data_IF_615705137499
#
_entry.id   IF_615705137499
#
_cell.length_a   1.000
_cell.length_b   1.000
_cell.length_c   1.000
_cell.angle_alpha   90.00
_cell.angle_beta   90.00
_cell.angle_gamma   90.00
#
_symmetry.space_group_name_H-M   'P 1'
#
loop_
_entity.id
_entity.type
_entity.pdbx_description
1 polymer ?
#
# COMPACT_ATOMS: atom_id res chain seq x y z
N UNK A 1 0.89 12.44 -12.80
CA UNK A 1 1.26 12.00 -13.99
C UNK A 1 2.63 11.98 -14.09
N UNK A 2 3.47 11.07 -14.15
CA UNK A 2 4.92 10.96 -13.87
C UNK A 2 6.06 11.75 -14.80
N UNK A 3 7.05 12.68 -14.63
CA UNK A 3 7.88 12.93 -15.97
C UNK A 3 9.35 12.83 -15.38
N UNK A 4 9.79 11.93 -15.73
CA UNK A 4 11.31 11.55 -15.25
C UNK A 4 12.25 12.24 -15.64
N UNK A 5 12.25 14.11 -16.11
CA UNK A 5 13.11 14.96 -16.35
C UNK A 5 12.93 15.70 -14.61
N UNK A 6 12.29 15.53 -14.01
CA UNK A 6 11.97 15.86 -12.84
C UNK A 6 12.03 15.19 -11.51
N UNK A 7 11.81 13.51 -11.50
CA UNK A 7 11.86 12.95 -10.71
C UNK A 7 12.34 11.53 -11.27
N UNK A 8 13.49 11.18 -10.66
CA UNK A 8 13.96 9.46 -11.03
C UNK A 8 13.72 9.19 -9.62
N UNK A 9 13.40 7.82 -9.68
CA UNK A 9 13.36 6.60 -9.23
C UNK A 9 14.00 5.82 -8.87
N UNK A 10 15.26 5.64 -7.99
CA UNK A 10 16.50 4.70 -7.64
C UNK A 10 15.65 3.39 -7.02
N UNK A 11 15.58 2.04 -7.92
CA UNK A 11 15.48 1.47 -7.19
C UNK A 11 16.55 0.98 -6.06
N UNK A 12 16.26 0.05 -4.77
CA UNK A 12 17.21 -0.08 -3.83
C UNK A 12 17.05 -1.88 -3.85
N UNK A 13 15.75 -2.26 -3.50
CA UNK A 13 15.43 -3.70 -2.94
C UNK A 13 14.36 -4.05 -4.05
N UNK A 14 14.05 -5.10 -4.92
CA UNK A 14 12.97 -5.43 -5.26
C UNK A 14 12.97 -6.90 -5.25
N UNK A 15 11.28 -7.21 -4.38
CA UNK A 15 11.33 -8.60 -4.53
C UNK A 15 9.62 -9.06 -5.02
N UNK A 16 9.14 -9.99 -4.28
CA UNK A 16 8.17 -10.55 -5.02
C UNK A 16 6.59 -9.68 -4.51
N UNK A 17 6.57 -8.86 -3.41
CA UNK A 17 5.80 -8.34 -2.47
C UNK A 17 6.14 -6.45 -2.84
N UNK A 18 6.89 -6.66 -3.38
CA UNK A 18 7.17 -4.88 -3.02
C UNK A 18 8.81 -4.53 -3.83
N UNK A 19 8.73 -2.97 -4.43
CA UNK A 19 9.26 -2.68 -5.00
C UNK A 19 9.84 -0.80 -3.85
N UNK A 20 11.28 -1.11 -3.18
CA UNK A 20 11.42 -0.18 -2.69
C UNK A 20 12.92 0.82 -3.49
N UNK A 21 12.33 2.28 -3.30
CA UNK A 21 13.24 2.75 -4.15
C UNK A 21 13.87 4.08 -3.27
N UNK A 22 14.81 4.83 -3.74
CA UNK A 22 14.97 6.33 -3.26
C UNK A 22 14.30 7.18 -4.79
N UNK A 23 13.28 8.42 -4.02
CA UNK A 23 13.43 9.37 -5.34
C UNK A 23 14.04 10.59 -4.71
N UNK A 24 14.89 11.73 -5.43
CA UNK A 24 15.45 12.83 -5.05
C UNK A 24 14.63 13.77 -5.90
N UNK A 25 13.99 14.52 -5.16
CA UNK A 25 12.76 15.55 -5.14
C UNK A 25 13.87 16.94 -6.04
N UNK A 26 12.76 17.50 -6.89
CA UNK A 26 13.78 19.24 -7.13
C UNK A 26 14.12 20.23 -6.14
N UNK A 27 14.05 19.89 -5.07
CA UNK A 27 15.00 20.85 -4.38
C UNK A 27 16.08 19.70 -3.36
N UNK A 28 16.39 18.77 -4.01
CA UNK A 28 17.45 18.06 -3.72
C UNK A 28 17.04 17.39 -2.46
N UNK A 29 15.70 17.38 -1.64
CA UNK A 29 15.30 16.39 -0.85
C UNK A 29 15.22 14.66 -1.23
N UNK A 30 15.76 13.80 -0.66
CA UNK A 30 15.64 12.51 -1.02
C UNK A 30 14.63 12.01 -0.12
N UNK A 31 13.85 11.29 -0.75
CA UNK A 31 12.20 10.39 -0.11
C UNK A 31 12.48 8.99 -0.24
N UNK A 32 12.38 8.38 0.46
CA UNK A 32 12.11 7.03 0.26
C UNK A 32 10.70 6.62 -0.03
N UNK A 33 10.70 5.28 -1.19
CA UNK A 33 9.30 5.08 -1.53
C UNK A 33 9.68 3.66 -1.65
N UNK A 34 7.96 3.24 -1.24
CA UNK A 34 7.79 1.67 -1.58
C UNK A 34 6.17 1.61 -2.00
N UNK A 35 6.64 0.79 -3.63
CA UNK A 35 4.84 0.04 -3.84
C UNK A 35 4.99 -1.34 -3.42
N UNK A 36 4.20 -1.22 -2.71
CA UNK A 36 3.30 -3.15 -2.54
C UNK A 36 2.25 -3.90 -3.23
N UNK A 37 2.46 -4.81 -3.25
CA UNK A 37 1.70 -5.70 -4.10
C UNK A 37 1.97 -7.17 -3.26
N UNK A 38 0.87 -7.00 -1.45
CA UNK A 38 0.86 -8.51 -0.56
C UNK A 38 0.31 -9.65 -1.43
N UNK A 39 1.18 -10.33 -1.35
CA UNK A 39 -0.01 -11.55 -2.15
C UNK A 39 -1.30 -12.05 -1.29
N UNK A 40 -1.85 -12.63 -2.29
CA UNK A 40 -3.29 -12.98 -1.60
C UNK A 40 -3.09 -14.49 -0.48
N UNK A 41 -1.87 -14.97 -0.27
CA UNK A 41 -1.54 -16.19 0.72
C UNK A 41 -1.21 -15.29 2.01
N UNK A 42 -1.81 -15.83 3.00
CA UNK A 42 -1.59 -15.07 4.41
C UNK A 42 -0.07 -15.50 5.07
N UNK A 43 0.37 -16.67 4.78
CA UNK A 43 1.73 -17.13 4.99
C UNK A 43 3.04 -16.43 4.60
N UNK A 44 3.27 -16.27 3.09
CA UNK A 44 3.69 -15.79 1.99
C UNK A 44 3.52 -14.20 2.60
N UNK A 45 2.52 -13.55 2.85
CA UNK A 45 2.74 -11.89 3.86
C UNK A 45 3.53 -11.50 4.71
N UNK A 46 3.73 -12.56 5.54
CA UNK A 46 4.38 -12.59 6.61
C UNK A 46 5.79 -12.09 6.23
N UNK A 47 6.59 -12.26 4.91
CA UNK A 47 7.57 -12.03 4.57
C UNK A 47 7.63 -10.54 4.21
N UNK A 48 6.18 -10.20 4.07
CA UNK A 48 6.19 -8.53 3.63
C UNK A 48 6.39 -8.03 4.59
N UNK A 49 5.76 -8.48 5.77
CA UNK A 49 5.51 -7.47 7.26
C UNK A 49 6.68 -7.65 7.36
N UNK A 50 7.30 -8.68 7.84
CA UNK A 50 9.15 -8.27 8.39
C UNK A 50 9.88 -7.54 6.97
N UNK A 51 9.59 -7.54 5.66
CA UNK A 51 10.50 -6.45 5.23
C UNK A 51 10.03 -5.48 5.24
N UNK A 52 8.93 -4.70 5.57
CA UNK A 52 8.59 -3.17 5.67
C UNK A 52 8.78 -3.42 7.09
N UNK A 53 9.17 -3.94 8.14
CA UNK A 53 9.81 -3.70 9.42
C UNK A 53 11.27 -3.38 9.09
N UNK A 54 11.86 -4.13 8.89
CA UNK A 54 13.61 -3.84 8.10
C UNK A 54 13.69 -2.32 7.55
N UNK A 55 12.58 -2.58 6.28
CA UNK A 55 13.07 -0.89 5.54
C UNK A 55 12.63 0.33 6.52
N UNK A 56 11.71 0.06 7.59
CA UNK A 56 11.12 0.69 8.70
C UNK A 56 12.41 1.07 9.61
N UNK A 57 13.58 0.35 9.92
CA UNK A 57 14.48 0.62 10.53
C UNK A 57 15.78 1.39 9.79
N UNK A 58 15.86 1.25 8.62
CA UNK A 58 16.82 1.48 7.51
C UNK A 58 16.60 3.25 7.00
N UNK A 59 15.16 3.62 7.28
CA UNK A 59 14.26 4.76 6.26
C UNK A 59 14.07 5.94 7.86
N UNK A 60 14.02 5.30 9.34
CA UNK A 60 13.75 5.88 9.84
C UNK A 60 14.01 7.26 10.03
N UNK A 61 15.14 7.71 9.48
CA UNK A 61 14.99 9.47 9.32
C UNK A 61 14.65 10.02 8.19
N UNK A 62 14.35 9.55 7.24
CA UNK A 62 14.09 10.28 6.26
C UNK A 62 12.51 9.53 5.86
N UNK A 63 11.91 10.67 5.04
CA UNK A 63 10.11 10.48 4.84
C UNK A 63 10.09 9.63 3.66
N UNK A 64 9.32 8.31 4.19
CA UNK A 64 8.80 7.66 3.57
C UNK A 64 7.25 6.99 3.23
N UNK A 65 6.94 7.39 2.45
CA UNK A 65 5.90 6.41 2.12
C UNK A 65 5.49 4.66 1.39
N UNK A 66 4.32 4.05 1.79
CA UNK A 66 3.85 2.97 1.11
C UNK A 66 2.75 3.10 0.66
N UNK A 67 2.54 2.27 -0.74
CA UNK A 67 1.37 2.70 -1.54
C UNK A 67 1.58 1.57 -2.31
N UNK A 68 0.01 1.02 -2.50
CA UNK A 68 -0.14 -0.28 -3.01
C UNK A 68 -1.49 -0.83 -2.38
N UNK A 69 -1.35 -2.21 -2.77
CA UNK A 69 -2.17 -3.32 -2.31
C UNK A 69 -1.63 -4.43 -1.24
N UNK A 70 -2.18 -4.15 -0.23
CA UNK A 70 -1.94 -5.02 0.92
C UNK A 70 -2.22 -6.21 0.68
N UNK A 71 -3.30 -6.46 0.24
CA UNK A 71 -4.59 -7.50 0.06
C UNK A 71 -4.81 -8.07 1.57
N UNK A 72 -5.12 -7.04 2.57
CA UNK A 72 -5.17 -7.67 3.72
C UNK A 72 -6.55 -5.96 4.04
N UNK A 73 -7.36 -6.12 5.06
CA UNK A 73 -8.15 -4.93 5.63
C UNK A 73 -7.37 -4.67 6.65
N UNK A 74 -7.21 -3.26 7.28
CA UNK A 74 -6.85 -3.24 8.77
C UNK A 74 -7.82 -3.69 9.58
N UNK A 75 -9.33 -3.07 9.61
CA UNK A 75 -10.45 -3.20 10.09
C UNK A 75 -11.27 -3.90 9.68
N UNK A 76 -12.57 -4.27 11.03
CA UNK A 76 -13.93 -5.41 9.76
C UNK A 76 -14.36 -4.32 9.24
N UNK A 77 -14.84 -3.20 9.86
CA UNK A 77 -15.93 -2.43 9.07
C UNK A 77 -14.99 -1.86 7.30
N UNK A 78 -13.60 -2.30 6.85
CA UNK A 78 -13.28 -2.11 5.59
C UNK A 78 -13.62 -3.37 4.86
N UNK A 79 -14.08 -4.00 5.35
CA UNK A 79 -14.80 -5.44 5.18
C UNK A 79 -16.32 -5.33 4.91
N UNK A 80 -17.23 -5.27 3.71
CA UNK A 80 -18.93 -5.16 3.89
C UNK A 80 -19.39 -6.19 4.36
N UNK A 81 -19.05 -7.41 4.56
CA UNK A 81 -19.56 -8.86 5.25
C UNK A 81 -18.59 -9.52 6.21
N UNK A 82 -17.84 -9.01 6.92
CA UNK A 82 -17.14 -8.81 8.11
C UNK A 82 -16.99 -8.03 9.19
N UNK A 83 -17.44 -8.42 10.24
CA UNK A 83 -17.85 -7.77 11.84
C UNK A 83 -16.80 -8.47 12.67
N UNK A 84 -16.07 -9.23 12.39
CA UNK A 84 -14.79 -9.97 12.62
C UNK A 84 -13.27 -9.50 12.69
N UNK A 85 -12.98 -9.39 13.88
CA UNK A 85 -11.47 -9.16 13.56
C UNK A 85 -10.66 -10.75 13.19
N UNK A 86 -9.85 -10.54 12.39
CA UNK A 86 -8.98 -11.42 11.90
C UNK A 86 -7.43 -11.97 12.48
N UNK A 87 -7.23 -13.16 12.57
CA UNK A 87 -5.55 -13.19 12.49
C UNK A 87 -4.62 -12.29 11.46
N UNK A 88 -5.06 -12.10 10.22
CA UNK A 88 -4.15 -11.68 9.14
C UNK A 88 -4.92 -9.61 9.54
N UNK A 89 -6.03 -9.79 9.93
CA UNK A 89 -5.40 -7.96 10.61
C UNK A 89 -5.04 -7.23 11.64
N UNK A 90 -4.65 -8.29 12.97
CA UNK A 90 -3.90 -8.57 14.08
C UNK A 90 -2.04 -8.19 13.43
N UNK A 91 -1.83 -9.09 12.59
CA UNK A 91 -0.46 -9.59 12.14
C UNK A 91 -0.23 -8.11 11.42
N UNK A 92 -1.10 -7.42 10.42
CA UNK A 92 -0.47 -6.10 9.62
C UNK A 92 -0.84 -5.11 11.02
N UNK A 93 -2.04 -5.44 11.54
CA UNK A 93 -1.92 -3.37 12.72
C UNK A 93 -0.44 -3.67 13.60
N UNK A 94 -0.25 -5.08 13.95
CA UNK A 94 0.88 -4.78 14.46
C UNK A 94 2.41 -4.80 13.46
N UNK A 95 2.50 -4.82 12.30
CA UNK A 95 3.31 -4.64 11.53
C UNK A 95 3.89 -2.95 11.28
N UNK A 96 2.73 -2.29 10.90
CA UNK A 96 2.50 -1.46 11.02
C UNK A 96 2.64 -0.63 12.05
N UNK A 97 2.67 -1.10 13.63
CA UNK A 97 2.70 -0.02 14.42
C UNK A 97 4.02 -0.07 15.12
N UNK A 98 4.56 -1.77 14.90
CA UNK A 98 6.15 -1.65 14.37
C UNK A 98 7.33 -0.98 13.68
N UNK A 99 6.80 -0.67 12.82
CA UNK A 99 7.06 -0.13 11.97
C UNK A 99 6.31 1.47 11.95
N UNK A 100 6.02 2.29 12.92
CA UNK A 100 5.39 3.54 13.31
C UNK A 100 4.90 4.37 11.87
N UNK A 101 3.75 3.55 11.12
CA UNK A 101 3.65 3.82 10.20
C UNK A 101 2.15 4.52 10.35
N UNK A 102 1.23 5.40 9.52
CA UNK A 102 -0.05 5.67 9.92
C UNK A 102 -0.91 5.60 8.60
N UNK A 103 -1.88 5.93 8.47
CA UNK A 103 -2.69 5.73 7.15
C UNK A 103 -2.71 7.23 6.93
N UNK A 104 -2.37 7.59 5.46
CA UNK A 104 -2.35 9.37 4.55
C UNK A 104 -3.90 9.52 4.92
N UNK A 105 -4.01 10.98 5.02
CA UNK A 105 -5.22 11.16 4.84
C UNK A 105 -5.31 11.09 3.26
N UNK A 106 -6.99 10.93 2.91
CA UNK A 106 -7.13 10.08 1.33
C UNK A 106 -8.63 10.47 1.24
N UNK A 107 -8.66 10.80 0.33
CA UNK A 107 -10.18 11.19 -0.25
C UNK A 107 -10.83 10.01 -1.55
N UNK A 108 -11.98 10.03 -2.02
CA UNK A 108 -12.72 8.91 -2.94
C UNK A 108 -13.44 7.67 -2.18
N UNK A 109 -12.95 7.00 -2.90
CA UNK A 109 -13.70 5.76 -2.10
C UNK A 109 -13.29 4.58 -0.95
N UNK A 110 -14.31 4.47 -0.28
CA UNK A 110 -14.26 4.18 0.74
C UNK A 110 -13.51 2.27 0.64
N UNK A 111 -14.24 1.74 0.05
CA UNK A 111 -13.66 0.32 -0.45
C UNK A 111 -12.92 0.69 -2.22
N UNK A 112 -12.03 -0.57 -2.09
CA UNK A 112 -11.25 -0.02 -3.20
C UNK A 112 -11.52 -1.30 -3.96
N UNK A 113 -11.67 -2.63 -3.53
CA UNK A 113 -12.00 -4.20 -4.15
C UNK A 113 -13.11 -3.89 -4.12
N UNK A 114 -13.96 -4.97 -5.38
CA UNK A 114 -15.15 -5.76 -5.09
C UNK A 114 -15.02 -7.21 -5.86
N UNK A 115 -15.91 -8.09 -5.25
CA UNK A 115 -16.12 -9.39 -6.24
C UNK A 115 -16.78 -9.64 -7.29
N UNK A 116 -17.43 -8.09 -7.94
CA UNK A 116 -18.13 -8.00 -9.23
C UNK A 116 -19.44 -8.68 -8.86
N UNK A 117 -19.81 -9.54 -7.75
CA UNK A 117 -21.09 -10.20 -7.61
C UNK A 117 -22.06 -9.37 -6.96
N UNK A 118 -23.57 -9.75 -7.27
CA UNK A 118 -24.50 -8.68 -7.19
C UNK A 118 -25.03 -9.43 -5.66
N UNK A 119 -26.48 -8.49 -5.07
CA UNK A 119 -27.12 -9.15 -4.12
C UNK A 119 -25.97 -9.45 -2.89
N UNK A 120 -26.65 -10.74 -1.99
CA UNK A 120 -25.98 -11.10 -1.07
C UNK A 120 -24.77 -11.65 -1.07
N UNK A 121 -24.42 -11.98 -1.93
CA UNK A 121 -23.11 -12.68 -2.55
C UNK A 121 -22.11 -11.47 -2.92
N UNK A 122 -22.54 -10.02 -2.72
CA UNK A 122 -21.70 -9.23 -2.83
C UNK A 122 -20.71 -8.90 -2.19
N UNK A 123 -19.22 -8.86 -2.37
CA UNK A 123 -18.51 -8.65 -0.84
C UNK A 123 -17.43 -7.29 -1.45
N UNK A 124 -17.11 -6.15 -0.54
CA UNK A 124 -16.43 -4.84 -1.25
C UNK A 124 -15.60 -5.25 0.61
N UNK A 125 -14.17 -4.67 -0.20
CA UNK A 125 -13.20 -4.46 0.90
C UNK A 125 -12.27 -3.21 0.16
N UNK A 126 -11.51 -2.81 1.31
CA UNK A 126 -10.57 -1.73 1.24
C UNK A 126 -9.02 -2.65 1.77
N UNK A 127 -8.36 -2.53 0.22
CA UNK A 127 -7.17 -3.34 0.62
C UNK A 127 -5.65 -2.66 -0.09
N UNK A 128 -6.46 -1.65 -0.73
CA UNK A 128 -5.27 -0.02 -1.13
C UNK A 128 -5.11 0.72 -0.11
N UNK A 129 -3.75 0.71 0.49
CA UNK A 129 -3.30 2.16 1.09
C UNK A 129 -2.31 2.94 0.74
N UNK A 130 -1.89 3.90 1.68
CA UNK A 130 -1.18 4.87 1.33
C UNK A 130 -0.79 5.19 2.56
N UNK A 131 0.33 4.65 3.21
CA UNK A 131 1.14 4.70 4.99
C UNK A 131 1.78 5.94 4.73
N UNK A 132 2.53 6.17 5.81
CA UNK A 132 3.74 7.11 6.03
C UNK A 132 4.52 7.05 7.37
N UNK A 133 5.61 7.17 7.45
CA UNK A 133 6.22 7.64 8.97
C UNK A 133 6.13 9.11 9.29
N UNK A 134 6.57 9.43 10.51
CA UNK A 134 6.27 10.42 10.84
C UNK A 134 7.34 11.84 9.96
N UNK A 135 8.13 11.47 9.63
CA UNK A 135 9.00 12.10 8.82
C UNK A 135 8.43 12.65 7.54
N UNK A 136 7.67 11.76 6.92
CA UNK A 136 6.76 11.97 5.91
C UNK A 136 5.56 12.57 6.40
N UNK A 137 4.84 12.82 7.38
CA UNK A 137 4.01 14.22 8.14
C UNK A 137 4.80 14.97 8.48
N UNK A 138 5.69 14.84 8.65
CA UNK A 138 5.70 16.31 9.34
C UNK A 138 6.81 17.29 7.73
N UNK A 139 6.85 16.68 6.86
CA UNK A 139 7.09 17.85 5.59
C UNK A 139 6.32 17.45 4.31
N UNK A 140 5.06 16.77 5.05
CA UNK A 140 4.58 16.29 3.66
C UNK A 140 2.95 16.27 4.40
N UNK A 141 2.65 16.74 5.81
CA UNK A 141 1.75 16.92 6.23
C UNK A 141 -0.03 17.08 5.43
N UNK A 142 0.42 17.76 4.34
CA UNK A 142 -1.21 18.22 3.57
C UNK A 142 -1.03 17.26 2.69
N UNK A 143 -0.51 16.04 2.59
CA UNK A 143 -0.56 15.56 1.62
C UNK A 143 -1.83 14.16 1.44
N UNK A 144 -2.71 14.37 0.20
CA UNK A 144 -3.51 13.23 0.46
C UNK A 144 -3.62 11.85 -0.77
N UNK A 145 -4.21 10.88 -0.28
CA UNK A 145 -3.86 9.58 -1.06
C UNK A 145 -5.56 9.72 -1.82
N UNK A 146 -5.31 9.69 -3.09
CA UNK A 146 -6.99 9.27 -4.07
C UNK A 146 -7.10 8.32 -4.33
N UNK A 147 -8.32 7.69 -3.78
CA UNK A 147 -8.21 6.01 -4.20
C UNK A 147 -9.43 6.26 -5.25
N UNK A 148 -9.42 5.33 -6.46
CA UNK A 148 -10.12 4.91 -6.85
C UNK A 148 -10.46 3.90 -7.26
N UNK A 149 -11.82 2.91 -7.69
CA UNK A 149 -12.12 1.68 -7.76
C UNK A 149 -11.07 0.68 -8.74
N UNK A 150 -10.60 -0.36 -7.82
CA UNK A 150 -9.87 -1.04 -8.64
C UNK A 150 -10.95 -2.17 -9.47
N UNK A 151 -10.39 -2.04 -11.08
CA UNK A 151 -11.13 -3.16 -12.11
C UNK A 151 -10.44 -3.68 -12.34
N UNK A 152 -10.80 -5.16 -11.83
CA UNK A 152 -9.95 -6.21 -12.12
C UNK A 152 -10.68 -6.73 -13.66
N UNK A 153 -10.27 -5.88 -14.74
CA UNK A 153 -10.16 -6.55 -15.76
C UNK A 153 -8.85 -6.02 -16.69
N UNK A 154 -8.19 -7.30 -16.16
CA UNK A 154 -6.47 -7.22 -17.49
C UNK A 154 -7.18 -8.69 -17.95
N UNK A 155 -8.11 -8.51 -19.03
CA UNK A 155 -7.99 -9.57 -20.37
C UNK A 155 -6.96 -8.48 -20.99
N UNK A 156 -5.41 -9.14 -20.73
CA UNK A 156 -4.65 -9.18 -22.07
C UNK A 156 -5.65 -10.08 -22.97
N UNK A 157 -5.51 -9.22 -24.20
CA UNK A 157 -5.67 -9.78 -25.66
C UNK A 157 -4.46 -10.68 -25.88
N UNK A 158 -4.62 -12.18 -25.38
CA UNK A 158 -3.77 -12.96 -26.37
C UNK A 158 -3.84 -12.74 -28.21
N UNK A 159 -2.79 -12.32 -28.91
CA UNK A 159 -2.86 -12.22 -30.14
C UNK A 159 -3.33 -14.13 -31.18
N UNK A 160 -4.06 -14.08 -30.77
CA UNK A 160 -4.19 -15.51 -31.98
C UNK A 160 -3.58 -15.45 -33.08
N UNK A 161 -3.09 -16.44 -33.03
CA UNK A 161 -2.01 -17.12 -34.33
C UNK A 161 -2.91 -16.59 -35.87
#
# INVERSE_FOLDING_TARGET
>A
MWDPAYIAFVPICVNEQALHGKVTLPNMQEVYVSFIYGLCDSRARKQLWNDIILCANRFKKTPWPLLGDFNVTRFSHEHSNCCQVTKAMEDFNCSIRSAKLDDLKSTGLKFTWNNMRCGTTAISKKLDRALGNWQWFKLFGDSYAHRTIRVSRITLPFPSN
#
